data_IF_599762985465
#
_entry.id   IF_599762985465
#
_cell.length_a   1.000
_cell.length_b   1.000
_cell.length_c   1.000
_cell.angle_alpha   90.00
_cell.angle_beta   90.00
_cell.angle_gamma   90.00
#
_symmetry.space_group_name_H-M   'P 1'
#
loop_
_entity.id
_entity.type
_entity.pdbx_description
1 polymer ?
#
# COMPACT_ATOMS: atom_id res chain seq x y z
N UNK A 1 -35.98 -1.38 25.34
CA UNK A 1 -34.96 -0.78 24.43
C UNK A 1 -33.60 -1.13 25.09
N UNK A 2 -32.66 -2.32 25.14
CA UNK A 2 -31.92 -2.54 25.51
C UNK A 2 -30.44 -1.85 25.17
N UNK A 3 -29.63 -0.51 26.48
CA UNK A 3 -28.65 -0.16 26.20
C UNK A 3 -27.76 -0.96 25.56
N UNK A 4 -27.29 -0.60 24.44
CA UNK A 4 -25.90 -1.03 24.00
C UNK A 4 -25.01 -0.76 24.81
N UNK A 5 -24.04 -1.28 25.92
CA UNK A 5 -22.91 -1.10 26.03
C UNK A 5 -21.69 -0.81 24.80
N UNK A 6 -21.85 0.74 24.81
CA UNK A 6 -20.80 0.97 24.04
C UNK A 6 -19.43 0.43 24.19
N UNK A 7 -19.50 -0.64 24.11
CA UNK A 7 -18.12 -1.13 23.84
C UNK A 7 -16.88 -0.19 23.39
N UNK A 8 -16.15 0.38 24.01
CA UNK A 8 -15.00 1.15 24.03
C UNK A 8 -14.47 1.05 22.01
N UNK A 9 -14.56 1.97 21.65
CA UNK A 9 -14.32 1.91 19.87
C UNK A 9 -12.55 1.90 19.87
N UNK A 10 -12.33 1.37 19.18
CA UNK A 10 -10.86 0.51 18.24
C UNK A 10 -10.13 1.83 18.73
N UNK A 11 -8.89 2.22 19.35
CA UNK A 11 -7.40 2.88 18.84
C UNK A 11 -6.66 2.77 18.80
N UNK A 12 -6.21 2.54 17.47
CA UNK A 12 -5.36 2.11 16.85
C UNK A 12 -3.97 3.16 16.85
N UNK A 13 -2.63 2.75 17.55
CA UNK A 13 -1.88 3.66 17.72
C UNK A 13 -0.62 3.63 17.06
N UNK A 14 0.16 4.18 16.06
CA UNK A 14 1.08 4.25 15.43
C UNK A 14 2.41 5.12 15.78
N UNK A 15 3.19 4.43 16.31
CA UNK A 15 4.50 4.85 17.42
C UNK A 15 5.81 5.22 16.58
N UNK A 16 6.09 6.13 16.08
CA UNK A 16 7.35 6.28 15.16
C UNK A 16 8.41 6.21 16.19
N UNK A 17 8.50 5.73 17.45
CA UNK A 17 9.71 5.90 18.45
C UNK A 17 9.72 4.11 17.99
N UNK A 18 9.03 2.96 17.43
CA UNK A 18 9.06 1.69 16.60
C UNK A 18 8.83 1.44 15.66
N UNK A 19 7.98 2.28 14.96
CA UNK A 19 7.30 2.16 13.73
C UNK A 19 8.09 3.20 11.97
N UNK A 20 8.24 2.72 11.37
CA UNK A 20 8.82 3.03 9.65
C UNK A 20 7.77 4.49 9.61
N UNK A 21 8.85 5.44 8.91
CA UNK A 21 8.14 6.46 8.04
C UNK A 21 7.96 6.06 6.37
N UNK A 22 7.01 4.39 6.46
CA UNK A 22 6.71 4.42 5.15
C UNK A 22 5.48 3.73 4.80
N UNK A 23 5.44 3.16 3.64
CA UNK A 23 3.71 2.86 3.64
C UNK A 23 3.68 1.94 4.15
N UNK A 24 4.56 0.64 5.06
CA UNK A 24 4.20 -0.29 5.96
C UNK A 24 3.04 0.31 6.87
N UNK A 25 2.82 1.35 6.81
CA UNK A 25 1.57 1.92 7.86
C UNK A 25 0.06 1.37 6.78
N UNK A 26 0.11 1.32 6.00
CA UNK A 26 -1.25 0.44 5.35
C UNK A 26 -0.86 -0.71 5.89
N UNK A 27 -0.20 -1.48 5.76
CA UNK A 27 -0.52 -2.74 6.64
C UNK A 27 -0.89 -3.24 8.04
N UNK A 28 -0.42 -1.66 8.91
CA UNK A 28 -0.81 -1.72 10.16
C UNK A 28 -2.51 -1.19 10.20
N UNK A 29 -2.51 -0.31 9.28
CA UNK A 29 -4.49 -0.11 9.07
C UNK A 29 -5.18 -1.00 8.86
N UNK A 30 -4.53 -2.06 7.52
CA UNK A 30 -5.12 -3.37 7.22
C UNK A 30 -5.57 -4.00 8.76
N UNK A 31 -4.52 -4.59 9.81
CA UNK A 31 -4.20 -5.34 10.89
C UNK A 31 -5.57 -4.51 11.97
N UNK A 32 -5.42 -3.18 12.08
CA UNK A 32 -5.89 -2.26 12.79
C UNK A 32 -7.83 -2.72 12.33
N UNK A 33 -7.97 -2.30 11.25
CA UNK A 33 -9.41 -2.77 10.31
C UNK A 33 -9.80 -4.08 10.93
N UNK A 34 -8.88 -5.07 10.35
CA UNK A 34 -9.30 -6.77 10.30
C UNK A 34 -9.68 -6.66 12.07
N UNK A 35 -8.63 -6.23 13.15
CA UNK A 35 -9.17 -7.02 14.29
C UNK A 35 -10.59 -5.47 14.71
N UNK A 36 -10.79 -4.20 14.26
CA UNK A 36 -12.19 -3.90 14.56
C UNK A 36 -13.68 -4.90 14.00
N UNK A 37 -13.29 -5.79 12.59
CA UNK A 37 -14.19 -6.28 12.38
C UNK A 37 -14.41 -7.35 13.16
N UNK A 38 -13.49 -8.21 13.29
CA UNK A 38 -13.47 -9.32 14.41
C UNK A 38 -14.33 -9.28 15.72
N UNK A 39 -14.03 -8.15 16.21
CA UNK A 39 -14.71 -7.68 17.55
C UNK A 39 -16.31 -6.94 17.02
N UNK A 40 -16.51 -6.52 16.07
CA UNK A 40 -18.06 -6.23 15.51
C UNK A 40 -18.10 -4.89 15.86
N UNK A 41 -17.27 -4.02 15.67
CA UNK A 41 -16.94 -3.01 15.76
C UNK A 41 -17.23 -2.17 14.05
N UNK A 42 -18.10 -0.73 14.27
CA UNK A 42 -18.02 -0.41 13.20
C UNK A 42 -16.91 0.98 12.59
N UNK A 43 -16.54 1.37 13.62
CA UNK A 43 -15.34 2.71 13.44
C UNK A 43 -14.35 2.67 14.41
N UNK A 44 -13.04 2.77 14.09
CA UNK A 44 -11.79 3.06 15.13
C UNK A 44 -11.48 4.46 14.55
N UNK A 45 -10.61 5.04 15.64
CA UNK A 45 -9.49 6.10 15.67
C UNK A 45 -8.20 5.72 15.38
N UNK A 46 -7.55 6.81 14.86
CA UNK A 46 -6.01 6.13 14.53
C UNK A 46 -5.11 7.38 14.89
N UNK A 47 -4.13 7.07 16.32
CA UNK A 47 -3.44 8.07 16.74
C UNK A 47 -1.91 7.50 16.17
N UNK A 48 -1.42 8.89 15.16
CA UNK A 48 -0.26 8.68 15.15
C UNK A 48 1.03 9.67 15.78
N UNK A 49 1.53 9.07 16.90
CA UNK A 49 2.58 9.52 17.52
C UNK A 49 4.10 10.02 17.41
N UNK A 50 4.24 11.19 17.32
CA UNK A 50 5.75 11.67 16.63
C UNK A 50 6.29 12.56 17.80
N UNK A 51 6.18 12.28 18.71
CA UNK A 51 7.12 12.85 20.11
C UNK A 51 8.25 12.32 20.02
N UNK A 52 8.36 11.26 19.83
CA UNK A 52 10.08 10.85 20.07
C UNK A 52 10.27 9.78 18.61
N UNK A 53 11.35 9.26 18.31
CA UNK A 53 11.88 8.85 17.04
C UNK A 53 12.94 7.94 17.32
N UNK A 54 12.78 6.74 16.33
CA UNK A 54 13.48 5.65 16.46
C UNK A 54 14.55 6.51 15.34
N UNK A 55 16.33 6.35 16.44
CA UNK A 55 17.28 5.99 15.65
C UNK A 55 17.57 4.99 15.26
N UNK A 56 16.85 3.64 15.04
CA UNK A 56 17.74 2.37 14.37
C UNK A 56 16.39 2.44 12.88
N UNK A 57 16.91 1.41 12.46
CA UNK A 57 16.64 0.99 11.19
C UNK A 57 17.20 1.73 10.14
N UNK A 58 18.11 0.88 8.74
CA UNK A 58 19.02 1.18 7.74
C UNK A 58 18.14 2.51 6.73
N UNK A 59 18.38 3.80 7.12
CA UNK A 59 18.19 4.69 6.55
C UNK A 59 16.97 5.68 7.46
N UNK A 60 16.47 5.25 8.35
CA UNK A 60 15.77 6.06 9.36
C UNK A 60 16.39 6.95 10.34
N UNK A 61 17.91 6.71 10.66
CA UNK A 61 18.54 7.08 10.91
C UNK A 61 18.93 9.09 10.55
N UNK A 62 18.66 9.21 9.29
CA UNK A 62 18.71 10.31 8.48
C UNK A 62 17.65 11.16 7.99
N UNK A 63 16.61 10.91 9.10
CA UNK A 63 15.12 11.76 8.59
C UNK A 63 15.19 12.97 9.67
N UNK A 64 14.80 14.02 9.72
CA UNK A 64 14.71 14.93 9.94
C UNK A 64 13.08 14.72 10.94
N UNK A 65 13.00 15.44 12.30
CA UNK A 65 11.53 15.31 12.92
C UNK A 65 10.94 16.25 12.17
N UNK A 66 10.95 17.42 11.22
CA UNK A 66 10.03 18.03 9.93
C UNK A 66 9.77 17.23 8.90
N UNK A 67 10.63 15.96 8.09
CA UNK A 67 10.69 15.31 7.24
C UNK A 67 9.80 14.37 7.79
N UNK A 68 9.88 13.84 9.28
CA UNK A 68 8.67 12.83 9.36
C UNK A 68 7.44 13.12 9.72
N UNK A 69 7.18 14.61 10.06
CA UNK A 69 6.00 15.56 10.03
C UNK A 69 5.41 15.28 8.94
N UNK A 70 6.46 15.60 8.02
CA UNK A 70 5.78 15.83 6.34
C UNK A 70 5.58 14.38 6.00
N UNK A 71 6.35 13.21 6.23
CA UNK A 71 5.70 12.54 5.58
C UNK A 71 4.38 11.80 6.19
N UNK A 72 4.14 11.98 7.66
CA UNK A 72 2.70 11.68 8.43
C UNK A 72 1.52 12.34 7.73
N UNK A 73 1.42 13.48 7.20
CA UNK A 73 0.68 14.29 6.93
C UNK A 73 0.63 13.52 5.43
N UNK A 74 2.01 13.42 4.58
CA UNK A 74 1.59 13.11 3.44
C UNK A 74 1.15 11.73 2.55
N UNK A 75 1.56 11.08 3.59
CA UNK A 75 1.10 9.00 3.95
C UNK A 75 0.61 8.64 4.55
N UNK A 76 0.30 8.90 5.88
CA UNK A 76 -0.49 8.47 6.83
C UNK A 76 -2.27 9.03 6.66
N UNK A 77 -1.83 9.97 6.75
CA UNK A 77 -3.12 10.67 6.44
C UNK A 77 -3.96 10.56 5.13
N UNK A 78 -3.26 10.33 4.24
CA UNK A 78 -3.85 10.09 3.01
C UNK A 78 -4.09 8.60 2.80
N UNK A 79 -3.01 7.59 3.64
CA UNK A 79 -3.62 6.44 3.70
C UNK A 79 -4.64 5.97 4.47
N UNK A 80 -5.21 6.44 5.52
CA UNK A 80 -5.84 6.85 6.69
C UNK A 80 -7.31 6.87 5.79
N UNK A 81 -7.39 7.91 4.74
CA UNK A 81 -8.73 8.46 4.52
C UNK A 81 -9.24 7.16 3.36
N UNK A 82 -8.38 6.14 2.93
CA UNK A 82 -8.25 5.33 2.12
C UNK A 82 -9.45 4.37 2.96
N UNK A 83 -9.33 4.00 4.27
CA UNK A 83 -10.02 3.10 5.14
C UNK A 83 -11.20 3.30 5.01
N UNK A 84 -12.66 3.25 4.69
CA UNK A 84 -13.76 4.05 5.49
C UNK A 84 -14.16 3.93 6.74
N UNK A 85 -13.67 2.84 7.58
CA UNK A 85 -14.04 2.58 8.84
C UNK A 85 -13.02 3.80 10.06
N UNK A 86 -12.46 3.86 9.27
CA UNK A 86 -11.75 5.45 10.38
C UNK A 86 -12.49 6.79 10.07
N UNK A 87 -12.65 6.56 11.77
CA UNK A 87 -13.77 8.20 11.95
C UNK A 87 -12.61 9.09 12.27
N UNK A 88 -11.45 8.58 12.89
CA UNK A 88 -10.28 9.78 13.33
C UNK A 88 -9.14 9.81 13.03
N UNK A 89 -8.83 10.60 12.81
CA UNK A 89 -6.96 10.55 12.02
C UNK A 89 -6.37 11.48 13.08
N UNK A 90 -5.38 11.36 14.35
CA UNK A 90 -4.28 12.49 15.36
C UNK A 90 -3.08 12.21 14.81
N UNK A 91 -2.60 13.53 14.45
CA UNK A 91 -1.05 13.19 14.74
C UNK A 91 -0.61 14.08 15.91
N UNK A 92 -0.30 13.44 16.84
CA UNK A 92 0.36 13.95 18.37
C UNK A 92 2.11 14.14 17.78
N UNK A 93 2.09 15.37 17.72
CA UNK A 93 3.35 15.64 18.45
C UNK A 93 4.35 15.91 19.67
N UNK A 94 3.49 16.30 20.54
CA UNK A 94 3.78 16.36 22.08
C UNK A 94 3.56 14.86 22.68
N UNK A 95 4.09 14.97 24.27
CA UNK A 95 3.44 13.60 25.07
C UNK A 95 2.10 13.68 24.62
N UNK A 96 1.68 11.97 24.45
CA UNK A 96 0.92 11.42 24.30
C UNK A 96 -0.09 11.36 25.33
N UNK A 97 -1.43 12.23 25.33
CA UNK A 97 -2.53 11.47 26.68
C UNK A 97 -2.45 10.11 27.06
N UNK A 98 -3.17 9.80 28.12
CA UNK A 98 -3.28 9.09 28.43
C UNK A 98 -4.37 8.09 27.72
N UNK A 99 -3.17 6.99 27.16
CA UNK A 99 -4.74 6.19 26.61
C UNK A 99 -4.72 5.48 26.64
N UNK A 100 -6.07 5.25 26.96
CA UNK A 100 -6.59 3.63 27.81
C UNK A 100 -8.05 3.33 26.99
N UNK A 101 -8.17 2.17 27.76
CA UNK A 101 -9.68 1.44 27.21
C UNK A 101 -8.97 0.29 25.70
N UNK A 102 -10.00 0.50 24.82
CA UNK A 102 -9.70 -0.78 23.31
C UNK A 102 -8.18 -0.26 22.79
N UNK A 103 -7.31 -0.74 23.03
CA UNK A 103 -5.94 0.00 22.13
C UNK A 103 -5.40 -1.48 21.13
N UNK A 104 -4.80 -0.80 19.75
CA UNK A 104 -4.01 -1.61 18.89
C UNK A 104 -2.46 -0.85 18.79
N UNK A 105 -1.55 -1.59 19.23
CA UNK A 105 -1.65 -2.67 19.84
C UNK A 105 -2.17 -2.87 20.71
N UNK A 106 -2.47 -4.31 21.62
CA UNK A 106 -3.31 -4.69 23.06
C UNK A 106 -2.57 -4.09 23.77
N UNK A 107 -1.25 -3.55 23.80
CA UNK A 107 -0.91 -4.04 25.23
C UNK A 107 0.37 -2.87 25.00
N UNK A 108 0.09 -1.76 24.20
CA UNK A 108 0.43 -0.60 24.10
C UNK A 108 0.78 0.05 25.10
N UNK A 109 2.26 0.48 25.39
CA UNK A 109 2.57 1.40 26.51
C UNK A 109 3.18 1.94 26.47
N UNK A 110 3.64 3.36 27.07
CA UNK A 110 4.79 4.34 26.63
C UNK A 110 6.47 3.37 26.70
N UNK A 111 6.21 2.72 27.66
CA UNK A 111 7.87 1.73 27.82
C UNK A 111 7.69 0.81 26.84
N UNK A 112 6.11 0.55 26.64
CA UNK A 112 6.70 -0.86 25.44
C UNK A 112 7.18 -1.05 23.90
N UNK A 113 8.54 -1.99 24.07
CA UNK A 113 9.74 -1.80 23.04
C UNK A 113 9.34 -3.34 22.25
N UNK A 114 8.77 -4.76 22.89
CA UNK A 114 9.06 -6.03 22.53
C UNK A 114 7.60 -6.41 21.25
N UNK A 115 6.72 -6.41 21.12
CA UNK A 115 5.93 -6.82 20.62
C UNK A 115 5.63 -5.58 19.66
N UNK A 116 5.84 -5.07 18.94
CA UNK A 116 5.46 -3.67 18.01
C UNK A 116 5.78 -4.03 16.90
N UNK A 117 6.99 -4.60 16.81
CA UNK A 117 7.19 -5.54 15.13
C UNK A 117 6.40 -5.95 14.92
N UNK A 118 5.82 -6.94 15.33
CA UNK A 118 4.58 -7.98 14.74
C UNK A 118 3.64 -7.48 14.45
N UNK A 119 3.18 -6.72 14.68
CA UNK A 119 1.87 -5.02 14.49
C UNK A 119 2.34 -4.69 13.14
N UNK A 120 3.22 -5.23 12.57
CA UNK A 120 3.67 -5.08 10.84
C UNK A 120 3.83 -5.78 9.74
N UNK A 121 3.64 -6.67 10.09
CA UNK A 121 3.80 -8.04 9.67
C UNK A 121 2.95 -8.28 8.84
N UNK A 122 2.57 -8.31 7.27
CA UNK A 122 1.62 -8.82 6.53
C UNK A 122 0.98 -10.16 6.91
N UNK A 123 1.67 -10.98 7.24
CA UNK A 123 1.53 -12.61 7.77
C UNK A 123 0.49 -12.23 8.64
N UNK A 124 0.12 -11.54 9.55
CA UNK A 124 -0.66 -11.59 10.34
C UNK A 124 -2.15 -11.06 9.90
N UNK A 125 -1.98 -10.34 8.86
CA UNK A 125 -3.74 -10.54 7.97
C UNK A 125 -3.88 -11.75 6.94
N UNK A 126 -3.17 -12.46 7.16
CA UNK A 126 -3.16 -13.88 6.42
C UNK A 126 -4.27 -14.79 8.02
N UNK A 127 -3.37 -14.47 8.74
CA UNK A 127 -3.77 -14.84 10.54
C UNK A 127 -5.52 -14.56 10.62
N UNK A 128 -5.63 -13.39 10.74
CA UNK A 128 -6.66 -12.81 10.61
C UNK A 128 -7.71 -13.01 9.65
N UNK A 129 -7.16 -12.94 8.65
CA UNK A 129 -8.17 -13.51 7.30
C UNK A 129 -8.77 -14.88 7.36
N UNK A 130 -8.31 -16.22 7.78
CA UNK A 130 -8.66 -17.51 8.57
C UNK A 130 -8.91 -17.25 9.81
N UNK A 131 -9.19 -16.48 10.79
CA UNK A 131 -10.27 -15.81 11.77
C UNK A 131 -11.86 -15.16 11.04
N UNK A 132 -11.75 -15.29 9.96
CA UNK A 132 -13.08 -14.26 9.40
C UNK A 132 -12.97 -13.39 8.68
N UNK A 133 -11.88 -12.58 9.02
CA UNK A 133 -11.55 -10.72 8.62
C UNK A 133 -11.54 -10.76 7.34
N UNK A 134 -11.95 -9.79 6.83
CA UNK A 134 -11.38 -9.06 5.32
C UNK A 134 -10.59 -8.41 5.04
N UNK A 135 -9.23 -8.70 5.09
CA UNK A 135 -8.26 -7.44 4.19
C UNK A 135 -8.15 -6.23 3.78
N UNK A 136 -9.43 -6.56 2.45
CA UNK A 136 -9.86 -5.72 1.37
C UNK A 136 -10.33 -4.27 1.87
N UNK A 137 -9.67 -3.42 2.64
CA UNK A 137 -9.75 -2.35 3.28
C UNK A 137 -9.76 -1.24 2.63
N UNK A 138 -8.46 -1.28 1.38
CA UNK A 138 -8.27 0.03 0.74
C UNK A 138 -9.77 0.45 0.39
N UNK A 139 -10.06 2.01 -0.27
CA UNK A 139 -11.02 2.05 -1.15
C UNK A 139 -11.13 3.69 -1.63
N UNK A 140 -11.27 3.61 -2.44
CA UNK A 140 -10.57 5.66 -2.93
C UNK A 140 -11.79 5.70 -2.38
N UNK A 141 -11.85 7.80 -1.97
CA UNK A 141 -13.24 8.31 -1.60
C UNK A 141 -14.43 8.52 -2.56
N UNK A 142 -15.30 8.51 -2.70
CA UNK A 142 -16.15 9.32 -3.57
C UNK A 142 -16.13 10.23 -4.51
N UNK A 143 -15.48 11.32 -3.84
CA UNK A 143 -14.92 12.24 -4.98
C UNK A 143 -14.10 12.19 -5.75
N UNK A 144 -12.91 11.33 -5.43
CA UNK A 144 -11.73 11.00 -6.23
C UNK A 144 -12.31 9.83 -7.29
N UNK A 145 -12.98 9.15 -6.84
CA UNK A 145 -13.94 8.22 -8.20
C UNK A 145 -14.69 9.20 -8.97
N UNK A 146 -15.49 9.78 -8.57
CA UNK A 146 -16.17 10.86 -9.57
C UNK A 146 -15.14 11.46 -10.56
N UNK A 147 -14.35 12.03 -9.81
CA UNK A 147 -13.20 12.70 -10.75
C UNK A 147 -12.62 11.92 -12.01
N UNK A 148 -11.79 11.01 -11.30
CA UNK A 148 -11.44 9.81 -12.21
C UNK A 148 -12.52 9.32 -13.49
N UNK A 149 -13.56 8.62 -12.92
CA UNK A 149 -14.47 8.60 -14.16
C UNK A 149 -15.03 9.36 -14.84
N UNK A 150 -15.07 10.60 -14.50
CA UNK A 150 -15.46 11.51 -15.74
C UNK A 150 -14.38 12.36 -16.39
N UNK A 151 -12.83 12.61 -16.08
CA UNK A 151 -11.60 12.61 -16.64
C UNK A 151 -11.28 11.37 -17.55
N UNK A 152 -11.38 10.42 -17.24
CA UNK A 152 -10.30 8.82 -17.73
C UNK A 152 -11.43 7.99 -18.12
N UNK A 153 -12.66 8.37 -19.05
CA UNK A 153 -13.70 7.52 -19.96
C UNK A 153 -13.50 6.45 -20.90
N UNK A 154 -12.13 6.68 -21.23
CA UNK A 154 -11.68 5.22 -21.53
C UNK A 154 -11.06 4.25 -21.42
N UNK A 155 -11.33 3.23 -21.77
CA UNK A 155 -10.57 1.76 -21.01
C UNK A 155 -8.92 2.08 -20.89
N UNK A 156 -8.63 2.18 -19.61
CA UNK A 156 -7.08 2.42 -19.35
C UNK A 156 -6.33 1.03 -18.95
N UNK A 157 -4.66 1.13 -18.86
CA UNK A 157 -4.08 0.27 -18.13
C UNK A 157 -2.60 1.55 -17.15
N UNK A 158 -2.84 0.88 -16.24
CA UNK A 158 -1.41 1.80 -15.34
C UNK A 158 -0.33 0.96 -15.29
N UNK A 159 0.64 1.55 -15.66
CA UNK A 159 2.43 1.41 -14.81
C UNK A 159 2.85 2.14 -14.09
N UNK A 160 3.23 1.30 -12.97
CA UNK A 160 3.65 2.04 -11.67
C UNK A 160 5.15 1.63 -11.69
N UNK A 161 5.84 2.46 -11.78
CA UNK A 161 7.36 2.21 -11.38
C UNK A 161 7.79 2.17 -10.08
N UNK A 162 8.42 1.71 -10.09
CA UNK A 162 9.57 1.63 -8.69
C UNK A 162 10.68 2.46 -8.54
N UNK A 163 11.21 3.73 -8.62
CA UNK A 163 12.55 4.25 -8.63
C UNK A 163 13.07 5.12 -8.03
N UNK A 164 12.49 4.29 -6.66
CA UNK A 164 13.26 5.17 -5.29
C UNK A 164 14.32 4.63 -5.35
N UNK A 165 15.02 5.61 -4.36
CA UNK A 165 16.75 5.58 -4.12
C UNK A 165 16.67 4.06 -3.17
N UNK A 166 15.86 3.55 -2.75
CA UNK A 166 16.15 2.26 -1.93
C UNK A 166 15.62 1.16 -3.08
N UNK A 167 15.29 1.49 -4.09
CA UNK A 167 15.58 0.34 -5.25
C UNK A 167 16.71 0.35 -5.98
N UNK A 168 18.15 -0.92 -5.32
CA UNK A 168 19.08 -0.34 -5.73
C UNK A 168 19.36 -0.95 -7.71
N UNK A 169 18.05 -1.93 -7.99
CA UNK A 169 17.94 -2.23 -9.26
C UNK A 169 16.81 -1.43 -9.92
N UNK A 170 16.41 -0.69 -9.52
CA UNK A 170 15.55 0.31 -10.51
C UNK A 170 14.55 -0.36 -11.34
N UNK A 171 13.78 0.39 -12.00
CA UNK A 171 13.21 -0.31 -13.10
C UNK A 171 13.64 -0.11 -14.45
N UNK A 172 13.55 -1.65 -15.15
CA UNK A 172 14.00 -1.44 -16.31
C UNK A 172 13.40 -0.58 -17.06
N UNK A 173 13.64 0.84 -17.63
CA UNK A 173 12.63 1.46 -17.99
C UNK A 173 12.41 1.45 -20.23
N UNK A 174 13.27 0.76 -20.14
CA UNK A 174 13.17 0.49 -21.54
C UNK A 174 12.65 -0.61 -22.11
N UNK A 175 12.58 -1.54 -21.23
CA UNK A 175 11.53 -2.88 -21.13
C UNK A 175 10.11 -2.06 -20.97
N UNK A 176 9.56 -1.25 -19.48
CA UNK A 176 8.88 -1.24 -19.69
C UNK A 176 7.93 -0.15 -20.09
N UNK A 177 8.75 1.01 -21.32
CA UNK A 177 8.74 1.87 -22.65
C UNK A 177 8.21 0.56 -23.36
N UNK A 178 9.26 0.05 -24.10
CA UNK A 178 8.06 -1.49 -25.12
C UNK A 178 7.47 -1.73 -24.67
N UNK A 179 7.02 -2.27 -23.54
CA UNK A 179 5.52 -2.64 -22.81
C UNK A 179 4.68 -1.53 -23.04
N UNK A 180 4.48 -0.39 -22.31
CA UNK A 180 4.21 0.81 -22.58
C UNK A 180 3.39 0.85 -24.64
N UNK A 181 4.22 0.97 -25.36
CA UNK A 181 4.30 0.79 -26.94
C UNK A 181 3.15 -0.23 -27.33
N UNK A 182 3.79 -1.55 -26.38
CA UNK A 182 2.57 -2.80 -26.88
C UNK A 182 1.40 -2.75 -26.40
N UNK A 183 1.07 -2.43 -25.40
CA UNK A 183 -0.60 -2.07 -25.05
C UNK A 183 -1.17 -1.23 -25.55
N UNK A 184 -0.38 -0.23 -26.16
CA UNK A 184 -1.15 0.90 -26.74
C UNK A 184 -1.55 0.42 -28.28
N UNK A 185 -0.66 -0.69 -28.84
CA UNK A 185 -0.81 -0.98 -29.92
C UNK A 185 -2.50 -1.94 -30.10
N UNK A 186 -2.82 -2.34 -29.11
CA UNK A 186 -3.81 -2.65 -28.84
C UNK A 186 -5.40 -1.63 -28.67
N UNK A 187 -4.67 -0.84 -28.28
CA UNK A 187 -5.78 0.11 -28.12
C UNK A 187 -6.25 0.71 -27.27
N UNK A 188 -5.31 0.21 -26.10
CA UNK A 188 -5.80 1.00 -24.67
C UNK A 188 -4.91 1.86 -24.88
N UNK A 189 -5.89 3.24 -23.87
CA UNK A 189 -4.54 4.32 -23.21
C UNK A 189 -4.12 3.77 -21.93
N UNK A 190 -2.32 4.21 -21.97
CA UNK A 190 -1.75 3.53 -21.09
C UNK A 190 -1.03 4.89 -20.22
N UNK A 191 -0.83 5.00 -18.75
CA UNK A 191 -0.68 5.98 -18.07
C UNK A 191 0.61 5.46 -16.99
N UNK A 192 1.79 5.56 -17.13
CA UNK A 192 2.92 5.78 -15.95
C UNK A 192 2.41 6.32 -14.89
N UNK A 193 2.46 5.93 -13.77
CA UNK A 193 2.75 6.36 -12.25
C UNK A 193 3.97 6.31 -11.39
N UNK A 194 4.69 7.16 -11.70
CA UNK A 194 5.96 7.31 -11.13
C UNK A 194 6.04 7.25 -9.84
N UNK A 195 7.15 6.42 -8.95
CA UNK A 195 7.37 6.41 -7.56
C UNK A 195 7.22 8.09 -7.15
N UNK A 196 7.02 8.44 -6.03
CA UNK A 196 6.84 9.46 -5.20
C UNK A 196 8.58 10.29 -5.47
N UNK A 197 9.30 9.59 -4.51
CA UNK A 197 10.72 10.28 -4.93
C UNK A 197 11.12 10.41 -6.32
N UNK A 198 10.56 9.32 -7.34
CA UNK A 198 11.12 9.87 -8.58
C UNK A 198 10.63 10.83 -9.23
N UNK A 199 9.14 11.19 -9.01
CA UNK A 199 8.70 12.61 -9.01
C UNK A 199 9.27 14.10 -8.72
N UNK A 200 9.26 13.31 -7.42
CA UNK A 200 10.29 14.67 -6.50
C UNK A 200 11.50 15.15 -7.34
N UNK A 201 12.29 14.12 -7.12
CA UNK A 201 13.85 14.32 -7.41
C UNK A 201 14.69 13.95 -8.54
N UNK A 202 14.30 12.67 -9.12
CA UNK A 202 15.53 12.31 -10.12
C UNK A 202 14.16 12.51 -11.64
N UNK A 203 13.01 12.35 -11.86
CA UNK A 203 12.41 12.69 -12.73
C UNK A 203 12.75 11.42 -14.42
N UNK A 204 13.56 10.09 -13.57
CA UNK A 204 14.16 8.97 -14.50
C UNK A 204 12.92 9.08 -15.64
N UNK A 205 11.77 8.51 -14.80
CA UNK A 205 10.43 8.63 -15.60
C UNK A 205 9.89 9.42 -16.87
N UNK A 206 10.88 10.26 -16.91
CA UNK A 206 11.35 11.52 -18.03
C UNK A 206 11.65 10.90 -19.10
N UNK A 207 12.86 9.76 -19.21
CA UNK A 207 13.42 9.43 -20.33
C UNK A 207 12.89 8.81 -21.57
N UNK A 208 11.35 8.76 -21.24
CA UNK A 208 10.72 8.13 -22.88
C UNK A 208 9.29 9.34 -23.08
N UNK A 209 9.09 9.13 -23.81
CA UNK A 209 7.39 9.83 -24.33
C UNK A 209 6.57 9.41 -23.70
N UNK A 210 6.05 8.47 -22.76
CA UNK A 210 4.69 7.77 -22.22
C UNK A 210 3.65 8.91 -22.21
N UNK A 211 2.75 8.53 -21.77
CA UNK A 211 1.77 9.31 -21.02
C UNK A 211 2.00 9.36 -19.33
N UNK A 212 1.87 10.14 -18.72
CA UNK A 212 1.91 10.24 -17.13
C UNK A 212 1.01 11.04 -16.05
N UNK A 213 0.78 10.08 -15.33
CA UNK A 213 -0.29 10.31 -14.18
C UNK A 213 0.57 11.24 -12.79
N UNK A 214 1.10 12.23 -12.72
CA UNK A 214 1.99 13.10 -12.10
C UNK A 214 1.03 12.85 -10.28
N UNK A 215 -0.29 13.31 -10.87
CA UNK A 215 -0.78 13.55 -9.68
C UNK A 215 -1.01 12.53 -8.53
N UNK A 216 -1.12 11.30 -9.16
CA UNK A 216 -1.28 9.95 -8.54
C UNK A 216 -0.16 9.41 -7.67
N UNK A 217 1.08 10.14 -8.40
CA UNK A 217 2.12 9.69 -7.30
C UNK A 217 2.37 10.38 -5.87
N UNK A 218 1.87 11.73 -6.13
CA UNK A 218 1.65 12.38 -4.48
C UNK A 218 0.13 11.98 -3.92
N UNK A 219 -1.00 12.54 -4.38
CA UNK A 219 -2.29 12.01 -3.90
C UNK A 219 -2.93 10.58 -4.20
N UNK A 220 -2.43 9.90 -3.26
CA UNK A 220 -3.13 8.35 -2.92
C UNK A 220 -4.67 8.34 -2.88
N UNK A 221 -5.42 8.95 -2.87
CA UNK A 221 -7.01 9.01 -3.26
C UNK A 221 -6.59 8.91 -4.39
N UNK A 222 -6.51 9.99 -4.90
CA UNK A 222 -6.32 9.30 -6.50
C UNK A 222 -5.98 8.37 -7.11
N UNK A 223 -4.88 7.96 -7.17
CA UNK A 223 -4.03 6.80 -7.56
C UNK A 223 -4.97 5.86 -6.75
N UNK A 224 -5.78 5.37 -5.96
CA UNK A 224 -6.63 4.29 -5.66
C UNK A 224 -7.67 4.52 -6.72
N UNK A 225 -7.80 5.59 -7.03
CA UNK A 225 -9.25 6.00 -7.87
C UNK A 225 -8.86 5.35 -9.27
N UNK A 226 -7.70 5.70 -9.73
CA UNK A 226 -7.26 5.47 -11.04
C UNK A 226 -7.02 4.07 -10.88
N UNK A 227 -6.39 3.21 -10.23
CA UNK A 227 -6.15 1.80 -10.16
C UNK A 227 -7.61 0.87 -10.07
N UNK A 228 -8.60 1.78 -9.48
CA UNK A 228 -9.94 0.74 -9.43
C UNK A 228 -10.54 1.16 -10.65
N UNK A 229 -10.06 1.88 -11.41
CA UNK A 229 -11.14 1.98 -12.39
C UNK A 229 -10.37 1.95 -13.77
N UNK A 230 -8.83 1.28 -13.79
CA UNK A 230 -8.35 0.80 -14.26
C UNK A 230 -8.52 -0.67 -15.33
N UNK A 231 -8.02 -1.13 -16.14
CA UNK A 231 -8.60 -2.52 -16.62
C UNK A 231 -7.63 -3.61 -16.11
N UNK A 232 -6.47 -3.17 -15.73
CA UNK A 232 -5.72 -3.71 -14.76
C UNK A 232 -4.14 -2.47 -14.50
N UNK A 233 -3.66 -3.31 -13.68
CA UNK A 233 -2.28 -2.05 -12.94
C UNK A 233 -1.22 -3.05 -13.13
N UNK A 234 -0.52 -2.57 -13.70
CA UNK A 234 1.30 -3.08 -13.96
C UNK A 234 2.09 -2.93 -12.94
N UNK A 235 2.35 -3.42 -12.03
CA UNK A 235 3.43 -2.87 -10.86
C UNK A 235 4.44 -3.74 -10.55
N UNK A 236 5.66 -2.62 -10.16
CA UNK A 236 7.17 -3.42 -10.00
C UNK A 236 6.73 -3.73 -8.67
N UNK A 237 6.96 -4.13 -7.91
CA UNK A 237 6.96 -4.09 -5.81
C UNK A 237 7.38 -3.03 -5.42
N UNK A 238 6.70 -2.71 -4.69
CA UNK A 238 6.81 -1.96 -3.85
C UNK A 238 5.80 -1.88 -3.06
N UNK A 239 6.54 -0.81 -1.13
CA UNK A 239 5.24 -1.05 -0.10
C UNK A 239 4.14 -0.58 -0.53
N UNK A 240 3.75 0.53 -1.56
CA UNK A 240 2.71 1.00 -1.96
C UNK A 240 2.27 -0.22 -2.75
N UNK A 241 2.21 -0.22 -3.78
CA UNK A 241 1.65 -1.26 -4.73
C UNK A 241 1.32 -2.71 -4.22
N UNK A 242 2.24 -3.03 -3.45
CA UNK A 242 1.25 -4.23 -2.27
C UNK A 242 0.30 -3.94 -1.68
N UNK A 243 0.12 -2.81 -1.45
CA UNK A 243 -1.26 -2.38 -1.08
C UNK A 243 -2.20 -2.57 -2.15
N UNK A 244 -2.49 -2.64 -3.10
CA UNK A 244 -3.44 -3.17 -4.16
C UNK A 244 -3.65 -4.68 -3.69
N UNK A 245 -3.17 -5.32 -2.91
CA UNK A 245 -3.98 -6.79 -2.44
C UNK A 245 -4.62 -6.42 -1.46
N UNK A 246 -4.75 -5.26 -0.99
CA UNK A 246 -5.76 -5.33 -0.01
C UNK A 246 -6.86 -4.02 -0.47
N UNK A 247 -7.27 -4.09 -1.69
CA UNK A 247 -8.05 -3.47 -1.88
C UNK A 247 -9.13 -4.35 -2.84
N UNK A 248 -10.26 -3.64 -4.19
CA UNK A 248 -10.66 -4.32 -5.06
C UNK A 248 -9.57 -4.37 -6.47
N UNK A 249 -9.10 -3.60 -6.45
CA UNK A 249 -8.05 -2.90 -7.96
C UNK A 249 -7.61 -4.20 -8.48
N UNK A 250 -7.69 -4.55 -9.72
CA UNK A 250 -6.78 -5.71 -10.36
C UNK A 250 -5.53 -5.02 -10.62
N UNK A 251 -4.69 -6.25 -10.31
CA UNK A 251 -3.21 -5.65 -10.05
C UNK A 251 -2.12 -7.05 -10.80
N UNK A 252 -1.30 -6.57 -11.55
CA UNK A 252 -0.43 -7.53 -11.77
C UNK A 252 1.08 -6.97 -11.28
N UNK A 253 1.66 -7.44 -9.68
CA UNK A 253 2.77 -6.79 -9.44
C UNK A 253 4.19 -8.12 -9.82
N UNK A 254 4.96 -7.40 -10.51
CA UNK A 254 6.60 -8.22 -10.66
C UNK A 254 7.52 -8.01 -9.42
N UNK A 255 8.79 -8.76 -9.59
CA UNK A 255 9.91 -8.11 -8.69
C UNK A 255 9.84 -8.37 -7.26
N UNK A 256 9.60 -9.73 -7.19
CA UNK A 256 9.26 -10.19 -5.77
C UNK A 256 10.56 -10.80 -5.18
N UNK A 257 11.07 -11.46 -6.01
CA UNK A 257 12.57 -12.37 -5.77
C UNK A 257 13.39 -11.11 -5.94
N UNK A 258 13.86 -10.37 -6.18
CA UNK A 258 14.73 -9.16 -6.74
C UNK A 258 16.13 -8.85 -5.21
N UNK A 259 16.83 -9.49 -5.91
CA UNK A 259 18.12 -9.35 -4.68
C UNK A 259 18.26 -10.78 -4.01
N UNK A 260 17.23 -11.82 -4.36
CA UNK A 260 17.73 -13.30 -3.65
C UNK A 260 18.09 -13.22 -1.61
N UNK A 261 17.47 -11.51 -1.29
CA UNK A 261 17.37 -11.40 0.20
C UNK A 261 15.98 -11.64 0.58
N UNK A 262 14.94 -12.06 -0.73
CA UNK A 262 13.98 -12.78 -0.03
C UNK A 262 13.49 -13.92 -0.67
N UNK A 263 14.39 -14.62 0.15
CA UNK A 263 14.11 -16.05 0.22
C UNK A 263 12.43 -16.36 0.46
N UNK A 264 12.48 -18.24 0.26
CA UNK A 264 11.72 -18.57 1.33
C UNK A 264 10.94 -18.59 2.69
N UNK A 265 11.77 -18.50 3.47
CA UNK A 265 12.07 -18.27 4.86
C UNK A 265 11.98 -16.67 5.24
N UNK A 266 11.98 -15.39 4.11
CA UNK A 266 11.55 -14.35 4.27
C UNK A 266 10.15 -14.21 4.07
N UNK A 267 9.94 -14.74 3.42
CA UNK A 267 8.21 -14.65 2.20
C UNK A 267 7.29 -15.38 3.60
N UNK A 268 7.79 -16.53 4.28
CA UNK A 268 6.61 -17.14 4.92
C UNK A 268 6.94 -16.51 6.40
N UNK A 269 7.67 -16.07 6.89
CA UNK A 269 7.46 -14.88 8.25
C UNK A 269 7.37 -14.11 7.95
N UNK A 270 7.35 -13.11 6.69
CA UNK A 270 6.79 -11.78 6.68
C UNK A 270 5.38 -11.55 6.50
N UNK A 271 5.13 -12.30 5.26
CA UNK A 271 3.99 -12.77 4.46
C UNK A 271 2.60 -13.76 4.89
N UNK A 272 3.64 -14.72 5.25
CA UNK A 272 2.23 -15.88 5.41
C UNK A 272 2.38 -17.21 4.56
N UNK A 273 3.10 -16.76 3.22
CA UNK A 273 3.27 -17.56 2.13
C UNK A 273 4.28 -18.09 1.82
N UNK A 274 4.70 -18.77 0.88
CA UNK A 274 5.59 -18.93 0.12
C UNK A 274 6.00 -18.26 -1.32
N UNK A 275 7.04 -18.23 -1.55
CA UNK A 275 7.45 -18.02 -3.07
C UNK A 275 6.61 -19.03 -4.28
N UNK A 276 5.66 -18.39 -5.59
CA UNK A 276 5.12 -19.56 -6.13
C UNK A 276 3.66 -19.15 -5.54
N UNK A 277 3.07 -18.74 -4.45
CA UNK A 277 1.58 -18.46 -3.82
C UNK A 277 1.12 -17.47 -3.83
N UNK A 278 -0.25 -17.13 -3.65
CA UNK A 278 -0.98 -15.98 -3.53
C UNK A 278 -1.34 -15.36 -2.14
N UNK A 279 -2.14 -13.79 -1.80
CA UNK A 279 -2.18 -13.72 -0.45
C UNK A 279 -3.83 -14.60 -0.54
N UNK A 280 -4.20 -15.39 0.36
CA UNK A 280 -5.73 -16.16 -0.02
C UNK A 280 -6.69 -15.19 -0.12
N UNK A 281 -6.97 -14.41 0.26
CA UNK A 281 -7.96 -13.22 -0.32
C UNK A 281 -7.76 -12.83 -1.85
N UNK A 282 -6.90 -12.66 -2.32
CA UNK A 282 -6.01 -12.30 -3.69
C UNK A 282 -7.37 -12.56 -4.76
N UNK A 283 -8.31 -11.60 -5.85
CA UNK A 283 -8.74 -12.31 -6.83
C UNK A 283 -8.14 -12.48 -7.80
N UNK A 284 -8.86 -13.55 -8.59
CA UNK A 284 -8.31 -13.67 -10.15
C UNK A 284 -7.81 -13.02 -11.05
N UNK A 285 -8.05 -11.53 -10.64
CA UNK A 285 -7.21 -10.46 -11.17
C UNK A 285 -6.78 -9.72 -10.11
N UNK A 286 -5.75 -10.11 -9.13
CA UNK A 286 -4.75 -9.53 -7.99
C UNK A 286 -3.63 -11.04 -8.49
N UNK A 287 -2.72 -10.57 -9.00
CA UNK A 287 -1.96 -11.57 -9.28
C UNK A 287 -0.50 -11.26 -8.75
N UNK A 288 0.39 -12.04 -7.84
CA UNK A 288 1.53 -11.72 -8.09
C UNK A 288 2.68 -12.39 -8.29
N UNK A 289 3.32 -11.49 -9.40
CA UNK A 289 4.42 -12.64 -10.37
C UNK A 289 5.65 -12.84 -9.46
N UNK A 290 6.21 -14.06 -9.22
CA UNK A 290 7.63 -14.29 -9.23
C UNK A 290 8.38 -14.41 -9.73
N UNK A 291 8.37 -13.28 -11.07
CA UNK A 291 9.68 -13.52 -12.16
C UNK A 291 9.51 -11.79 -12.09
N UNK A 292 10.98 -11.76 -13.05
CA UNK A 292 11.18 -10.28 -12.94
C UNK A 292 10.60 -9.24 -14.25
N UNK A 293 10.38 -8.40 -14.17
CA UNK A 293 9.87 -7.32 -15.11
C UNK A 293 10.39 -7.22 -16.25
N UNK A 294 10.86 -8.31 -17.05
CA UNK A 294 11.54 -7.98 -18.72
C UNK A 294 10.30 -7.87 -19.67
N UNK A 295 10.25 -7.44 -20.62
CA UNK A 295 9.56 -6.86 -21.65
C UNK A 295 8.94 -8.22 -22.49
N UNK A 296 9.50 -9.31 -22.40
CA UNK A 296 8.54 -10.65 -22.62
C UNK A 296 7.67 -11.05 -21.77
N UNK A 297 8.08 -11.02 -20.22
CA UNK A 297 7.13 -11.68 -19.25
C UNK A 297 6.27 -10.72 -19.38
N UNK A 298 5.82 -9.00 -19.41
CA UNK A 298 5.51 -8.15 -19.25
C UNK A 298 4.57 -8.47 -20.55
N UNK A 299 4.67 -8.72 -21.52
CA UNK A 299 3.61 -9.02 -22.66
C UNK A 299 3.34 -9.91 -22.53
N UNK A 300 3.59 -11.46 -21.58
CA UNK A 300 3.17 -11.99 -21.45
C UNK A 300 2.03 -12.60 -20.85
N UNK A 301 2.10 -11.62 -19.52
CA UNK A 301 0.99 -11.71 -18.26
C UNK A 301 -0.40 -10.34 -18.97
N UNK A 302 -0.02 -9.60 -20.12
CA UNK A 302 -0.96 -8.74 -20.65
C UNK A 302 -1.88 -9.44 -21.76
N UNK A 303 -0.72 -10.27 -22.73
CA UNK A 303 -1.94 -11.30 -23.35
C UNK A 303 -2.78 -12.07 -22.94
N UNK A 304 -2.63 -12.91 -21.15
CA UNK A 304 -2.83 -13.20 -20.31
C UNK A 304 -4.10 -12.43 -20.37
N UNK A 305 -4.09 -11.21 -19.68
CA UNK A 305 -5.02 -10.65 -19.78
C UNK A 305 -6.02 -10.67 -20.28
N UNK A 306 -5.59 -9.96 -22.17
CA UNK A 306 -6.26 -10.22 -22.94
C UNK A 306 -7.49 -11.51 -22.92
N UNK A 307 -6.82 -12.80 -23.24
CA UNK A 307 -7.54 -13.93 -23.31
C UNK A 307 -8.61 -13.45 -22.33
N UNK A 308 -8.32 -13.71 -20.84
CA UNK A 308 -9.20 -13.61 -19.91
C UNK A 308 -10.53 -12.45 -19.75
N UNK A 309 -10.68 -11.95 -20.57
CA UNK A 309 -11.60 -10.58 -20.98
C UNK A 309 -12.34 -11.22 -22.07
N UNK A 310 -12.32 -11.84 -22.73
CA UNK A 310 -12.91 -12.60 -24.48
C UNK A 310 -13.66 -13.48 -24.30
#
# INVERSE_FOLDING_TARGET
MKSRVTQDSLTAIYDLRYAPTSYDFGIFLVLADCINQLRGQGSFSVNVLCNDYQSRGQGVEKLSRQERIWKARNIFQSLSSLVPNIDEFKIITGPPPPLIGNLFPFNWTYSYRKSYLESYVARNAVELYYEGANPNVFRSTEMAREYVAEKYKTRYVTLSLNNSIHNEYGTDLDAWYRFYQYIESFGFDVFVIPDQEDLLFFRKFKSYPWKVFESASINLDLRFSFYEHAATNFCNFSRLTSLLFYSKAPVIQFDQLINGERDEPFWAENFGFKPGEQYPWASAEQIMTWELSGFDRLCQYFDAFLASQS
#
